data_IF_369131524861
#
_entry.id   IF_369131524861
#
_cell.length_a   1.000
_cell.length_b   1.000
_cell.length_c   1.000
_cell.angle_alpha   90.00
_cell.angle_beta   90.00
_cell.angle_gamma   90.00
#
_symmetry.space_group_name_H-M   'P 1'
#
loop_
_entity.id
_entity.type
_entity.pdbx_description
1 polymer ?
#
# COMPACT_ATOMS: atom_id res chain seq x y z
N UNK A 1 5.10 -22.04 -5.94
CA UNK A 1 4.66 -20.96 -6.93
C UNK A 1 6.11 -19.79 -6.16
N UNK A 2 6.66 -19.81 -7.07
CA UNK A 2 7.54 -18.79 -7.11
C UNK A 2 7.07 -16.75 -6.80
N UNK A 3 8.62 -16.70 -5.64
CA UNK A 3 7.95 -15.54 -5.21
C UNK A 3 9.59 -14.55 -4.81
N UNK A 4 10.52 -14.70 -5.63
CA UNK A 4 11.44 -14.21 -5.75
C UNK A 4 10.66 -13.16 -7.34
N UNK A 5 11.21 -12.11 -7.64
CA UNK A 5 11.60 -11.62 -7.38
C UNK A 5 11.03 -10.13 -7.67
N UNK A 6 11.05 -9.31 -6.30
CA UNK A 6 10.10 -8.13 -6.18
C UNK A 6 8.79 -7.63 -6.84
N UNK A 7 9.04 -6.27 -6.64
CA UNK A 7 7.65 -5.35 -5.88
C UNK A 7 6.68 -6.49 -5.21
N UNK A 8 6.81 -7.19 -4.03
CA UNK A 8 6.15 -7.92 -3.45
C UNK A 8 5.49 -9.31 -4.15
N UNK A 9 5.73 -9.64 -5.35
CA UNK A 9 5.88 -10.41 -6.32
C UNK A 9 4.44 -9.63 -7.70
N UNK A 10 5.10 -8.36 -7.45
CA UNK A 10 4.53 -7.63 -8.77
C UNK A 10 2.98 -7.17 -8.67
N UNK A 11 2.23 -6.50 -7.08
CA UNK A 11 1.24 -6.46 -7.44
C UNK A 11 0.03 -7.54 -6.77
N UNK A 12 0.60 -8.68 -6.30
CA UNK A 12 -0.10 -9.38 -5.58
C UNK A 12 -1.73 -9.01 -5.13
N UNK A 13 -2.61 -9.18 -5.27
CA UNK A 13 -4.30 -8.76 -5.10
C UNK A 13 -3.78 -7.22 -5.30
N UNK A 14 -4.81 -6.59 -6.09
CA UNK A 14 -5.17 -5.28 -5.83
C UNK A 14 -6.17 -5.12 -6.27
N UNK A 15 -6.76 -4.40 -5.99
CA UNK A 15 -8.37 -4.10 -6.12
C UNK A 15 -8.62 -2.69 -5.90
N UNK A 16 -9.09 -2.00 -7.14
CA UNK A 16 -10.03 -0.77 -6.96
C UNK A 16 -11.66 -0.93 -6.61
N UNK A 17 -12.25 -0.05 -5.71
CA UNK A 17 -13.26 0.20 -5.47
C UNK A 17 -13.50 1.67 -5.76
N UNK A 18 -14.49 2.21 -6.43
CA UNK A 18 -14.66 3.35 -7.38
C UNK A 18 -15.69 4.21 -6.23
N UNK A 19 -16.81 3.57 -5.88
CA UNK A 19 -17.33 4.03 -5.15
C UNK A 19 -17.73 4.28 -3.41
N UNK A 20 -16.31 4.09 -2.93
CA UNK A 20 -15.63 4.20 -1.85
C UNK A 20 -14.05 4.63 -1.99
N UNK A 21 -13.38 5.41 -3.15
CA UNK A 21 -12.26 5.59 -3.67
C UNK A 21 -11.27 4.92 -2.82
N UNK A 22 -11.65 3.03 -2.63
CA UNK A 22 -10.45 2.74 -1.79
C UNK A 22 -9.83 1.59 -2.75
N UNK A 23 -8.80 1.41 -2.77
CA UNK A 23 -7.84 0.23 -2.80
C UNK A 23 -7.99 -0.97 -2.26
N UNK A 24 -7.83 -2.01 -2.57
CA UNK A 24 -7.24 -3.50 -1.54
C UNK A 24 -5.99 -3.71 -2.03
N UNK A 25 -4.69 -4.10 -0.71
CA UNK A 25 -3.81 -4.92 -1.25
C UNK A 25 -3.48 -5.75 -0.22
N UNK A 26 -2.53 -7.16 -1.26
CA UNK A 26 -2.08 -7.97 -0.17
C UNK A 26 -0.56 -7.74 -0.18
N UNK A 27 -0.30 -6.97 1.16
CA UNK A 27 1.15 -7.23 1.64
C UNK A 27 2.38 -6.24 0.93
N UNK A 28 1.67 -5.06 0.57
CA UNK A 28 2.51 -4.11 -0.60
C UNK A 28 2.13 -2.94 0.70
N UNK A 29 1.68 -2.99 1.46
CA UNK A 29 2.17 -2.23 3.01
C UNK A 29 2.29 -2.63 3.99
N UNK A 30 3.43 -2.60 5.51
CA UNK A 30 3.20 -3.27 6.66
C UNK A 30 2.29 -2.24 7.45
N UNK A 31 1.25 -2.43 7.74
CA UNK A 31 0.30 -1.94 9.13
C UNK A 31 0.54 -2.60 10.05
N UNK A 32 1.53 -2.04 11.38
CA UNK A 32 1.48 -2.88 12.64
C UNK A 32 -0.09 -3.14 13.18
N UNK A 33 -0.86 -4.39 13.59
CA UNK A 33 -1.73 -4.78 14.03
C UNK A 33 -2.51 -3.67 15.60
N UNK A 34 -1.73 -3.21 16.06
CA UNK A 34 -1.98 -2.53 17.39
C UNK A 34 -2.22 -0.94 16.83
N UNK A 35 -2.03 -0.48 15.86
CA UNK A 35 -2.68 0.62 15.40
C UNK A 35 -1.47 1.68 15.10
N UNK A 36 -0.45 0.87 15.04
CA UNK A 36 0.90 1.95 15.36
C UNK A 36 0.59 2.79 13.65
N UNK A 37 1.85 3.42 13.30
CA UNK A 37 1.70 4.30 11.97
C UNK A 37 2.33 2.92 11.24
N UNK A 38 1.67 3.20 9.80
CA UNK A 38 2.44 1.82 8.62
C UNK A 38 3.72 2.11 8.34
N UNK A 39 4.61 1.36 8.18
CA UNK A 39 6.16 0.80 8.38
C UNK A 39 6.55 0.82 6.64
N UNK A 40 6.70 2.01 5.57
CA UNK A 40 7.17 1.67 4.19
C UNK A 40 8.54 0.95 4.07
N UNK A 41 8.49 0.01 3.09
CA UNK A 41 9.30 -0.21 2.49
C UNK A 41 9.83 -0.24 0.83
N UNK A 42 10.58 -0.57 -0.10
CA UNK A 42 10.84 -0.71 -1.10
C UNK A 42 9.20 -1.01 -1.86
N UNK A 43 8.87 -1.67 -1.71
CA UNK A 43 7.32 -2.46 -1.97
C UNK A 43 6.55 -1.36 -2.08
N UNK A 44 6.44 -0.80 -0.54
CA UNK A 44 5.34 0.26 -0.32
C UNK A 44 5.79 2.07 -1.08
N UNK A 45 7.23 1.82 -1.55
CA UNK A 45 7.16 2.86 -2.46
C UNK A 45 6.83 2.86 -4.08
N UNK A 46 7.32 1.54 -4.12
CA UNK A 46 6.74 1.05 -5.67
C UNK A 46 5.55 1.45 -5.94
N UNK A 47 4.23 0.68 -4.67
CA UNK A 47 2.91 0.82 -5.02
C UNK A 47 2.58 2.44 -4.48
N UNK A 48 3.24 3.23 -3.66
CA UNK A 48 2.71 4.72 -4.25
C UNK A 48 2.49 5.43 -5.00
N UNK A 49 4.09 5.15 -5.94
CA UNK A 49 4.24 5.19 -7.83
C UNK A 49 3.03 4.84 -8.00
N UNK A 50 2.58 3.81 -8.15
CA UNK A 50 1.42 2.92 -8.99
C UNK A 50 0.55 3.71 -8.42
N UNK A 51 0.16 3.91 -7.77
CA UNK A 51 -1.23 5.19 -7.35
C UNK A 51 -1.07 6.22 -8.11
N UNK A 52 0.16 6.93 -7.85
CA UNK A 52 -0.02 8.15 -8.23
C UNK A 52 -0.18 8.32 -9.95
N UNK A 53 0.34 7.12 -10.72
CA UNK A 53 0.60 6.75 -12.17
C UNK A 53 -0.72 6.39 -12.74
N UNK A 54 -1.62 6.01 -11.81
CA UNK A 54 -2.74 5.13 -12.49
C UNK A 54 -3.91 5.87 -12.82
N UNK A 55 -4.27 7.32 -12.59
CA UNK A 55 -5.21 8.33 -12.28
C UNK A 55 -6.27 7.63 -11.67
N UNK A 56 -6.16 7.04 -10.83
CA UNK A 56 -7.70 6.61 -9.78
C UNK A 56 -7.42 7.80 -8.76
N UNK A 57 -8.78 7.77 -8.05
CA UNK A 57 -8.97 8.48 -6.73
C UNK A 57 -9.03 8.03 -5.50
N UNK A 58 -8.09 7.20 -5.37
CA UNK A 58 -7.62 6.90 -3.75
C UNK A 58 -7.67 7.24 -2.53
N UNK A 59 -8.38 6.96 -1.89
CA UNK A 59 -8.08 7.80 -0.45
C UNK A 59 -8.07 6.77 0.61
N UNK A 60 -8.10 5.80 0.40
CA UNK A 60 -8.10 4.84 1.88
C UNK A 60 -7.68 3.24 1.22
N UNK A 61 -6.75 2.77 1.81
CA UNK A 61 -6.25 1.29 1.59
C UNK A 61 -6.42 0.43 2.34
N UNK A 62 -7.15 -0.65 1.84
CA UNK A 62 -7.85 -1.53 2.52
C UNK A 62 -6.40 -2.95 2.71
N UNK A 63 -5.94 -3.41 3.71
CA UNK A 63 -5.25 -4.30 3.74
C UNK A 63 -5.61 -5.82 4.12
N UNK A 64 -4.50 -6.82 3.40
CA UNK A 64 -5.33 -8.11 3.81
C UNK A 64 -5.16 -8.18 5.10
N UNK A 65 -3.87 -7.79 6.03
CA UNK A 65 -3.68 -7.52 7.65
C UNK A 65 -3.58 -5.96 8.48
N UNK A 66 -4.10 -5.97 9.42
CA UNK A 66 -4.34 -5.22 9.73
C UNK A 66 -5.28 -3.80 9.92
N UNK A 67 -4.97 -2.87 10.63
CA UNK A 67 -6.48 -1.99 10.06
C UNK A 67 -6.46 -0.78 9.14
N UNK A 68 -7.29 -0.34 8.47
CA UNK A 68 -7.18 0.51 7.49
C UNK A 68 -6.17 1.33 7.44
N UNK A 69 -5.60 1.92 6.17
CA UNK A 69 -4.82 3.18 6.18
C UNK A 69 -5.25 4.64 5.24
N UNK A 70 -5.36 5.58 5.07
CA UNK A 70 -4.93 6.64 4.64
C UNK A 70 -4.49 6.77 3.69
N UNK A 71 -4.26 7.49 2.59
CA UNK A 71 -3.79 7.64 1.28
C UNK A 71 -2.29 8.70 1.68
N UNK A 72 -2.73 9.48 2.69
CA UNK A 72 -1.86 10.45 3.30
C UNK A 72 -0.74 9.88 4.38
N UNK A 73 -1.22 8.89 5.24
CA UNK A 73 -0.61 8.25 5.80
C UNK A 73 0.35 6.90 5.23
N UNK A 74 0.36 6.90 3.96
CA UNK A 74 0.95 6.13 3.53
C UNK A 74 2.09 7.09 2.25
N UNK A 75 1.85 8.22 2.19
CA UNK A 75 2.61 8.81 1.39
C UNK A 75 3.49 9.55 2.17
N UNK A 76 3.41 9.86 3.61
CA UNK A 76 4.19 9.92 5.26
C UNK A 76 4.95 8.73 4.98
N UNK A 77 4.47 7.74 5.67
CA UNK A 77 4.97 6.55 5.66
C UNK A 77 6.90 6.20 4.53
N UNK A 78 5.88 6.38 3.23
CA UNK A 78 6.94 6.77 2.39
C UNK A 78 8.12 7.45 2.08
N UNK A 79 7.70 8.82 2.65
CA UNK A 79 8.95 9.96 2.76
C UNK A 79 9.54 9.74 4.61
N UNK A 80 9.00 9.10 5.41
CA UNK A 80 10.14 8.52 6.38
C UNK A 80 10.91 7.40 6.00
N UNK A 81 10.88 6.56 5.22
CA UNK A 81 12.12 5.77 4.67
C UNK A 81 13.06 6.09 4.67
N UNK A 82 13.61 5.92 6.20
CA UNK A 82 15.11 5.98 6.27
C UNK A 82 16.07 5.42 4.67
N UNK A 83 17.29 5.84 4.65
CA UNK A 83 18.34 5.37 3.43
C UNK A 83 18.95 4.14 4.30
#
# INVERSE_FOLDING_TARGET
YDIGPGPHAEEMLVAYIPAIKAVFQGDLLNRPANGDYPIANETSAHFLKWIDSSGLVVETIIPVHGPVTTIEELRRAVADMKK
#
